data_IF_553840078384
#
_entry.id   IF_553840078384
#
_cell.length_a   1.000
_cell.length_b   1.000
_cell.length_c   1.000
_cell.angle_alpha   90.00
_cell.angle_beta   90.00
_cell.angle_gamma   90.00
#
_symmetry.space_group_name_H-M   'P 1'
#
loop_
_entity.id
_entity.type
_entity.pdbx_description
1 polymer ?
#
# COMPACT_ATOMS: atom_id res chain seq x y z
N UNK A 1 6.67 -6.12 -42.04
CA UNK A 1 7.59 -5.42 -40.73
C UNK A 1 7.57 -4.27 -40.20
N UNK A 2 6.93 -3.80 -39.05
CA UNK A 2 7.07 -2.44 -38.49
C UNK A 2 7.03 -2.80 -37.33
N UNK A 3 8.25 -3.24 -36.56
CA UNK A 3 8.50 -3.11 -35.00
C UNK A 3 9.57 -2.05 -34.61
N UNK A 4 9.34 -1.68 -33.47
CA UNK A 4 10.51 -0.50 -33.13
C UNK A 4 10.79 0.93 -32.79
N UNK A 5 9.81 1.46 -32.49
CA UNK A 5 10.50 2.87 -31.96
C UNK A 5 9.78 3.22 -30.71
N UNK A 6 9.88 2.32 -29.96
CA UNK A 6 9.06 2.11 -28.66
C UNK A 6 10.13 1.84 -27.49
N UNK A 7 10.97 2.00 -27.77
CA UNK A 7 12.00 1.41 -26.84
C UNK A 7 13.16 2.67 -26.33
N UNK A 8 13.07 3.44 -27.01
CA UNK A 8 14.16 4.87 -26.80
C UNK A 8 14.08 5.43 -25.38
N UNK A 9 13.23 5.10 -24.64
CA UNK A 9 13.21 5.63 -23.74
C UNK A 9 13.14 4.36 -22.44
N UNK A 10 13.95 4.15 -22.10
CA UNK A 10 14.36 3.05 -21.21
C UNK A 10 13.62 3.18 -19.77
N UNK A 11 12.79 3.98 -19.43
CA UNK A 11 11.95 3.92 -18.33
C UNK A 11 11.23 2.14 -18.25
N UNK A 12 12.00 1.56 -18.28
CA UNK A 12 11.39 -0.19 -17.63
C UNK A 12 10.01 0.43 -16.75
N UNK A 13 8.69 0.00 -17.57
CA UNK A 13 7.74 0.30 -16.82
C UNK A 13 7.51 -0.68 -15.60
N UNK A 14 8.09 -0.70 -14.39
CA UNK A 14 7.98 -1.52 -13.40
C UNK A 14 6.51 -1.88 -13.91
N UNK A 15 6.23 -3.43 -14.68
CA UNK A 15 4.74 -3.52 -14.74
C UNK A 15 4.22 -3.97 -13.45
N UNK A 16 3.80 -3.33 -12.80
CA UNK A 16 2.77 -3.38 -11.71
C UNK A 16 2.18 -4.24 -12.27
N UNK A 17 1.64 -5.73 -11.66
CA UNK A 17 1.07 -6.62 -11.45
C UNK A 17 -0.07 -6.42 -10.63
N UNK A 18 -1.37 -6.17 -11.44
CA UNK A 18 -2.68 -5.94 -10.88
C UNK A 18 -2.72 -7.16 -9.53
N UNK A 19 -2.31 -7.91 -9.90
CA UNK A 19 -2.36 -8.96 -8.89
C UNK A 19 -1.50 -8.56 -7.60
N UNK A 20 -0.91 -8.18 -7.26
CA UNK A 20 -0.14 -7.46 -6.15
C UNK A 20 -0.21 -6.64 -5.59
N UNK A 21 -0.93 -5.47 -6.10
CA UNK A 21 -1.63 -4.36 -6.19
C UNK A 21 -2.90 -4.75 -5.34
N UNK A 22 -3.76 -5.91 -5.59
CA UNK A 22 -4.78 -6.66 -5.28
C UNK A 22 -4.23 -7.18 -3.98
N UNK A 23 -3.50 -7.57 -3.85
CA UNK A 23 -2.80 -8.66 -2.84
C UNK A 23 -2.61 -7.72 -1.49
N UNK A 24 -1.93 -6.51 -1.92
CA UNK A 24 -1.57 -5.64 -0.89
C UNK A 24 -2.67 -5.15 0.01
N UNK A 25 -4.25 -4.82 -1.08
CA UNK A 25 -4.68 -4.16 -1.17
C UNK A 25 -5.96 -5.20 0.11
N UNK A 26 -6.17 -6.25 0.33
CA UNK A 26 -6.54 -7.29 0.44
C UNK A 26 -5.97 -7.36 1.89
N UNK A 27 -4.61 -7.37 2.08
CA UNK A 27 -4.24 -7.19 3.21
C UNK A 27 -4.14 -6.50 4.08
N UNK A 28 -4.30 -5.07 3.24
CA UNK A 28 -4.52 -3.71 4.51
C UNK A 28 -6.01 -3.50 4.59
N UNK A 29 -7.09 -3.89 3.64
CA UNK A 29 -8.47 -4.62 4.79
C UNK A 29 -8.60 -5.43 5.52
N UNK A 30 -7.89 -6.38 5.62
CA UNK A 30 -7.43 -7.37 6.38
C UNK A 30 -7.12 -6.84 8.00
N UNK A 31 -6.42 -6.06 7.68
CA UNK A 31 -6.00 -5.64 9.15
C UNK A 31 -6.92 -4.18 9.53
N UNK A 32 -7.30 -3.63 8.70
CA UNK A 32 -8.50 -2.69 8.87
C UNK A 32 -9.63 -3.39 9.50
N UNK A 33 -9.84 -4.66 9.19
CA UNK A 33 -10.98 -5.24 9.82
C UNK A 33 -12.65 -5.06 9.94
N UNK A 34 -13.32 -5.76 10.55
CA UNK A 34 -14.68 -5.15 10.49
C UNK A 34 -14.95 -4.08 11.46
N UNK A 35 -14.36 -3.90 12.55
CA UNK A 35 -14.16 -2.92 13.50
C UNK A 35 -13.58 -1.73 12.85
N UNK A 36 -12.63 -1.92 12.32
CA UNK A 36 -11.86 -0.96 11.28
C UNK A 36 -13.20 -0.21 10.37
N UNK A 37 -14.01 -1.06 9.69
CA UNK A 37 -14.92 -0.68 8.71
C UNK A 37 -15.82 0.62 9.43
N UNK A 38 -16.28 -0.25 10.86
CA UNK A 38 -17.27 0.28 11.28
C UNK A 38 -16.72 1.83 11.83
N UNK A 39 -16.11 2.19 12.50
CA UNK A 39 -15.01 3.25 13.03
C UNK A 39 -14.35 3.95 12.05
N UNK A 40 -13.75 3.59 10.96
CA UNK A 40 -13.25 4.34 9.97
C UNK A 40 -13.90 4.02 8.55
N UNK A 41 -15.19 4.27 8.24
CA UNK A 41 -15.80 3.94 6.69
C UNK A 41 -15.25 4.49 5.40
N UNK A 42 -14.31 5.56 5.89
CA UNK A 42 -13.78 6.53 4.67
C UNK A 42 -12.31 5.53 4.12
N UNK A 43 -11.30 5.43 5.56
CA UNK A 43 -10.30 4.73 5.28
C UNK A 43 -10.77 3.11 4.69
N UNK A 44 -11.69 2.55 4.76
CA UNK A 44 -12.38 1.47 3.95
C UNK A 44 -12.54 1.26 2.59
N UNK A 45 -13.36 2.65 2.70
CA UNK A 45 -13.98 2.88 1.49
C UNK A 45 -12.67 2.98 0.22
N UNK A 46 -11.83 4.41 1.00
CA UNK A 46 -10.07 4.67 -0.07
C UNK A 46 -9.42 3.35 -0.24
N UNK A 47 -9.23 2.43 0.79
CA UNK A 47 -8.15 1.47 0.45
C UNK A 47 -9.01 0.42 -0.36
N UNK A 48 -10.29 -0.14 -0.38
CA UNK A 48 -11.17 -0.70 -1.19
C UNK A 48 -11.26 -0.24 -2.84
N UNK A 49 -10.88 1.54 -2.94
CA UNK A 49 -10.79 1.81 -4.26
C UNK A 49 -9.27 1.94 -4.72
N UNK A 50 -8.43 2.46 -4.39
CA UNK A 50 -6.94 2.71 -4.58
C UNK A 50 -6.23 1.42 -5.88
N UNK A 51 -5.98 1.58 -6.90
CA UNK A 51 -6.22 1.22 -7.65
C UNK A 51 -4.02 0.62 -8.15
N UNK A 52 -3.61 1.41 -7.21
CA UNK A 52 -2.11 1.32 -7.47
C UNK A 52 -1.07 1.39 -6.25
N UNK A 53 0.15 1.11 -6.26
CA UNK A 53 1.18 0.70 -5.05
C UNK A 53 1.48 1.55 -4.01
N UNK A 54 1.27 2.93 -5.17
CA UNK A 54 1.58 4.05 -4.39
C UNK A 54 0.41 4.40 -3.54
N UNK A 55 -0.80 4.77 -3.81
CA UNK A 55 -1.47 5.09 -3.24
C UNK A 55 -2.11 4.29 -1.95
N UNK A 56 -1.54 3.06 -2.00
CA UNK A 56 -1.98 1.96 -0.70
C UNK A 56 -0.83 2.19 0.22
N UNK A 57 0.37 2.83 -0.65
CA UNK A 57 1.94 3.03 0.44
C UNK A 57 1.31 4.12 1.17
N UNK A 58 0.79 5.55 0.73
CA UNK A 58 0.22 6.70 1.11
C UNK A 58 -1.19 6.11 2.53
N UNK A 59 -1.87 5.60 2.20
CA UNK A 59 -3.18 5.14 2.76
C UNK A 59 -2.62 4.63 4.66
N UNK A 60 -1.27 3.82 4.07
CA UNK A 60 -0.75 3.32 5.56
C UNK A 60 -0.80 4.46 6.86
N UNK A 61 -0.39 5.52 6.39
CA UNK A 61 -0.20 6.27 7.37
C UNK A 61 -1.84 6.70 8.04
N UNK A 62 -2.47 6.67 7.49
CA UNK A 62 -4.11 6.91 8.03
C UNK A 62 -4.30 5.50 8.20
N UNK A 63 -3.70 4.07 8.25
CA UNK A 63 -4.25 2.46 8.73
C UNK A 63 -3.29 2.61 9.82
N UNK A 64 -2.34 3.29 9.76
CA UNK A 64 -1.18 3.50 11.28
C UNK A 64 -2.36 4.12 12.31
N UNK A 65 -2.88 5.44 12.43
CA UNK A 65 -3.28 5.90 13.16
C UNK A 65 -4.89 5.20 13.50
N UNK A 66 -5.58 4.43 12.43
CA UNK A 66 -6.60 3.95 12.73
C UNK A 66 -6.30 2.59 13.57
N UNK A 67 -5.23 1.91 13.06
CA UNK A 67 -5.26 0.88 14.46
C UNK A 67 -4.24 1.52 15.68
N UNK A 68 -3.60 2.65 15.74
CA UNK A 68 -3.36 3.43 16.91
C UNK A 68 -4.47 3.30 18.19
N UNK A 69 -5.41 3.77 17.42
CA UNK A 69 -7.05 3.98 18.11
C UNK A 69 -7.05 2.90 18.67
N UNK A 70 -7.50 1.99 17.85
CA UNK A 70 -7.96 0.56 18.22
C UNK A 70 -7.33 0.02 18.84
N UNK A 71 -6.08 -0.32 18.67
CA UNK A 71 -5.20 -1.40 19.95
C UNK A 71 -4.24 -0.45 20.18
N UNK A 72 -3.26 0.07 19.91
CA UNK A 72 -2.09 0.84 20.24
C UNK A 72 -0.76 0.55 19.14
N UNK A 73 -0.34 1.68 19.47
CA UNK A 73 1.25 2.18 18.44
C UNK A 73 2.04 0.56 18.23
N UNK A 74 2.89 0.03 19.07
CA UNK A 74 3.17 -1.20 18.76
C UNK A 74 2.34 -1.72 18.34
N UNK A 75 0.83 -2.50 18.46
CA UNK A 75 0.40 -3.02 17.82
C UNK A 75 0.21 -2.88 15.96
N UNK A 76 0.15 -1.28 15.61
CA UNK A 76 -0.24 -0.53 14.44
C UNK A 76 1.28 -0.91 13.68
N UNK A 77 2.46 -0.16 14.17
CA UNK A 77 4.08 -1.01 14.03
C UNK A 77 4.13 -2.18 13.49
N UNK A 78 3.90 -2.96 14.48
CA UNK A 78 4.22 -4.83 14.01
C UNK A 78 3.04 -5.18 12.53
N UNK A 79 1.93 -4.21 12.57
CA UNK A 79 1.02 -4.79 11.69
C UNK A 79 1.30 -4.12 10.15
N UNK A 80 2.12 -2.48 10.36
CA UNK A 80 2.34 -2.38 9.23
C UNK A 80 3.80 -2.63 8.82
N UNK A 81 4.37 -3.66 9.43
CA UNK A 81 6.18 -4.03 9.06
C UNK A 81 5.65 -5.06 8.32
N UNK A 82 4.42 -5.82 8.69
CA UNK A 82 4.39 -6.89 8.01
C UNK A 82 3.50 -6.92 6.55
N UNK A 83 3.03 -5.72 6.04
CA UNK A 83 2.84 -5.19 4.73
C UNK A 83 4.00 -4.54 3.98
N UNK A 84 5.22 -4.30 4.64
CA UNK A 84 6.43 -4.05 3.98
C UNK A 84 6.49 -4.50 2.88
N UNK A 85 7.14 -5.88 3.13
CA UNK A 85 7.81 -7.37 2.22
C UNK A 85 7.19 -6.81 0.81
N UNK A 86 5.32 -6.88 1.21
CA UNK A 86 4.38 -6.97 -0.35
C UNK A 86 4.82 -5.62 -1.06
N UNK A 87 5.43 -4.41 -0.82
CA UNK A 87 5.37 -3.42 -1.87
C UNK A 87 6.84 -3.35 -2.56
N UNK A 88 7.74 -4.64 -1.90
CA UNK A 88 9.08 -4.76 -2.65
C UNK A 88 8.39 -5.34 -4.29
N UNK A 89 9.34 -4.42 -5.48
CA UNK A 89 9.06 -4.80 -6.86
C UNK A 89 7.67 -4.04 -7.28
N UNK A 90 6.95 -3.35 -6.51
CA UNK A 90 5.54 -3.30 -6.78
C UNK A 90 5.99 -1.17 -6.34
N UNK A 91 7.00 -0.92 -5.92
CA UNK A 91 7.80 0.32 -5.35
C UNK A 91 9.09 0.95 -6.07
N UNK A 92 9.26 1.55 -6.61
CA UNK A 92 10.90 2.18 -5.93
C UNK A 92 11.61 2.23 -4.73
N UNK A 93 13.04 1.69 -4.97
CA UNK A 93 13.39 1.86 -3.41
C UNK A 93 13.53 3.01 -2.74
N UNK A 94 13.40 4.20 -3.57
CA UNK A 94 13.53 5.25 -3.13
C UNK A 94 12.18 5.79 -2.07
N UNK A 95 11.36 5.33 -2.39
CA UNK A 95 9.63 5.15 -1.73
C UNK A 95 10.15 4.30 -0.60
N UNK A 96 10.10 2.90 -0.79
CA UNK A 96 10.64 1.87 0.15
C UNK A 96 11.42 2.31 1.68
N UNK A 97 12.71 3.57 1.69
CA UNK A 97 13.15 3.96 2.18
C UNK A 97 12.52 5.06 3.24
N UNK A 98 11.03 5.31 2.93
CA UNK A 98 10.87 6.59 3.03
C UNK A 98 9.98 5.99 4.34
N UNK A 99 10.31 6.83 5.51
CA UNK A 99 9.96 6.47 6.87
C UNK A 99 8.47 6.84 6.89
N UNK A 100 7.50 5.86 8.04
CA UNK A 100 6.20 6.41 7.98
C UNK A 100 6.25 7.25 8.43
N UNK A 101 4.96 8.34 7.93
CA UNK A 101 4.84 9.72 8.23
C UNK A 101 4.39 9.40 10.14
N UNK A 102 4.89 9.54 11.09
CA UNK A 102 4.67 9.49 12.66
C UNK A 102 5.20 8.17 13.57
N UNK A 103 6.32 7.86 12.78
CA UNK A 103 7.46 6.93 13.65
C UNK A 103 9.18 8.10 13.69
#
# INVERSE_FOLDING_TARGET
MREGLGSLLGVEKVRHNDADVARIRLAMLRLHGEDGRLSNPRLHQRLHHTRDAEGLWYARAELYADLCQRHNEPHAIRALESLRPMFRGTLPDSLLRSRMPGA
#
